data_IF_271465534331
#
_entry.id   IF_271465534331
#
_cell.length_a   1.000
_cell.length_b   1.000
_cell.length_c   1.000
_cell.angle_alpha   90.00
_cell.angle_beta   90.00
_cell.angle_gamma   90.00
#
_symmetry.space_group_name_H-M   'P 1'
#
loop_
_entity.id
_entity.type
_entity.pdbx_description
1 polymer ?
#
# COMPACT_ATOMS: atom_id res chain seq x y z
N UNK A 1 10.27 46.26 -30.80
CA UNK A 1 12.36 46.83 -30.35
C UNK A 1 11.64 47.19 -28.73
N UNK A 2 12.49 46.11 -27.92
CA UNK A 2 13.47 45.29 -27.65
C UNK A 2 13.11 44.14 -26.64
N UNK A 3 12.72 42.74 -27.16
CA UNK A 3 14.26 42.04 -26.80
C UNK A 3 14.91 41.97 -25.64
N UNK A 4 14.59 41.03 -25.07
CA UNK A 4 15.29 40.27 -23.80
C UNK A 4 15.50 38.83 -23.93
N UNK A 5 16.28 38.30 -24.52
CA UNK A 5 16.23 36.56 -24.50
C UNK A 5 17.83 36.51 -23.31
N UNK A 6 17.48 36.18 -22.58
CA UNK A 6 18.56 35.23 -21.36
C UNK A 6 17.99 33.95 -20.63
N UNK A 7 17.93 32.71 -21.57
CA UNK A 7 18.98 31.81 -21.49
C UNK A 7 19.59 31.41 -19.87
N UNK A 8 18.77 30.92 -19.75
CA UNK A 8 19.00 29.97 -18.18
C UNK A 8 19.24 28.64 -18.19
N UNK A 9 20.57 27.99 -17.62
CA UNK A 9 21.07 26.47 -18.34
C UNK A 9 20.24 25.45 -18.20
N UNK A 10 19.81 24.74 -19.35
CA UNK A 10 20.27 23.32 -18.93
C UNK A 10 20.71 22.43 -18.05
N UNK A 11 21.05 22.08 -16.60
CA UNK A 11 21.69 21.17 -16.30
C UNK A 11 20.73 19.97 -16.36
N UNK A 12 20.31 19.34 -17.31
CA UNK A 12 20.01 17.99 -17.87
C UNK A 12 20.94 16.83 -16.66
N UNK A 13 20.99 16.77 -15.62
CA UNK A 13 21.99 15.98 -14.81
C UNK A 13 20.89 14.74 -15.10
N UNK A 14 22.02 13.72 -15.35
CA UNK A 14 21.45 12.45 -15.28
C UNK A 14 21.07 11.73 -14.01
N UNK A 15 19.58 11.63 -13.65
CA UNK A 15 19.66 10.74 -12.14
C UNK A 15 19.72 9.12 -12.66
N UNK A 16 21.06 8.65 -12.39
CA UNK A 16 21.40 7.36 -12.04
C UNK A 16 20.34 6.70 -11.53
N UNK A 17 19.86 5.78 -12.07
CA UNK A 17 18.19 5.09 -11.47
C UNK A 17 18.68 4.01 -10.41
N UNK A 18 18.59 5.01 -9.02
CA UNK A 18 18.72 4.03 -7.73
C UNK A 18 17.99 2.89 -7.82
N UNK A 19 18.71 1.81 -8.06
CA UNK A 19 17.80 0.60 -7.73
C UNK A 19 17.09 0.89 -6.67
N UNK A 20 16.09 1.17 -6.47
CA UNK A 20 15.25 1.10 -5.36
C UNK A 20 14.94 -0.04 -4.69
N UNK A 21 16.34 -0.47 -3.47
CA UNK A 21 15.85 -1.22 -2.54
C UNK A 21 14.63 -1.24 -1.62
N UNK A 22 14.44 -2.68 -1.93
CA UNK A 22 12.38 -2.78 -0.99
C UNK A 22 12.69 -2.43 0.03
N UNK A 23 12.01 -1.52 0.36
CA UNK A 23 11.97 -1.25 1.80
C UNK A 23 11.63 -2.23 2.72
N UNK A 24 12.14 -2.13 4.11
CA UNK A 24 11.13 -3.33 5.02
C UNK A 24 10.09 -3.21 5.31
N UNK A 25 9.27 -2.05 4.86
CA UNK A 25 7.74 -2.06 4.72
C UNK A 25 7.57 -2.79 3.29
N UNK A 26 7.82 -2.47 2.76
CA UNK A 26 7.29 -3.01 1.11
C UNK A 26 7.34 -4.69 1.35
N UNK A 27 8.62 -5.43 1.67
CA UNK A 27 8.64 -6.31 2.07
C UNK A 27 7.59 -7.40 2.29
N UNK A 28 7.56 -6.29 3.85
CA UNK A 28 5.94 -6.86 4.98
C UNK A 28 5.37 -7.09 4.34
N UNK A 29 4.50 -5.78 2.92
CA UNK A 29 3.24 -5.38 2.53
C UNK A 29 3.44 -7.06 1.72
N UNK A 30 4.16 -7.03 0.73
CA UNK A 30 4.21 -8.35 0.14
C UNK A 30 4.18 -9.70 0.78
N UNK A 31 4.60 -9.79 1.57
CA UNK A 31 4.22 -10.80 2.52
C UNK A 31 2.48 -10.56 2.98
N UNK A 32 2.03 -9.74 3.61
CA UNK A 32 0.62 -9.66 3.85
C UNK A 32 -0.15 -10.01 2.29
N UNK A 33 0.36 -9.54 1.12
CA UNK A 33 -0.20 -9.50 0.32
C UNK A 33 -0.43 -11.24 -0.34
N UNK A 34 0.65 -12.20 -0.09
CA UNK A 34 0.61 -13.13 -0.47
C UNK A 34 0.18 -13.83 0.77
N UNK A 35 0.05 -13.78 1.91
CA UNK A 35 -0.31 -14.79 2.63
C UNK A 35 -2.06 -14.58 3.02
N UNK A 36 -2.19 -13.14 2.80
CA UNK A 36 -3.92 -13.35 2.51
C UNK A 36 -4.58 -13.78 1.49
N UNK A 37 -4.11 -13.78 0.07
CA UNK A 37 -4.11 -14.54 -0.88
C UNK A 37 -4.87 -15.38 -0.84
N UNK A 38 -3.66 -16.06 -0.24
CA UNK A 38 -3.73 -17.93 -0.46
C UNK A 38 -5.00 -17.89 1.09
N UNK A 39 -5.11 -17.11 1.74
CA UNK A 39 -6.79 -17.73 2.67
C UNK A 39 -7.88 -17.10 1.85
N UNK A 40 -7.81 -16.27 0.75
CA UNK A 40 -9.08 -16.06 0.17
C UNK A 40 -9.75 -17.50 -0.22
N UNK A 41 -8.86 -18.35 -1.19
CA UNK A 41 -8.96 -19.60 -1.16
C UNK A 41 -9.73 -20.13 -0.13
N UNK A 42 -9.64 -20.33 1.12
CA UNK A 42 -9.61 -21.08 2.02
C UNK A 42 -11.35 -20.55 3.15
N UNK A 43 -11.46 -18.92 2.88
CA UNK A 43 -12.60 -18.36 3.55
C UNK A 43 -14.09 -18.71 2.80
N UNK A 44 -15.20 -18.85 3.23
CA UNK A 44 -16.55 -18.71 3.04
C UNK A 44 -16.95 -17.77 1.86
N UNK A 45 -17.82 -18.27 0.64
CA UNK A 45 -17.64 -17.31 -0.57
C UNK A 45 -18.11 -16.10 0.22
N UNK A 46 -19.17 -15.71 0.98
CA UNK A 46 -19.58 -14.84 1.42
C UNK A 46 -18.57 -13.45 1.92
N UNK A 47 -17.00 -13.87 2.63
CA UNK A 47 -16.48 -13.56 3.19
C UNK A 47 -15.20 -13.42 1.91
N UNK A 48 -15.35 -13.61 1.13
CA UNK A 48 -14.30 -13.24 -0.32
C UNK A 48 -13.78 -12.18 -0.46
N UNK A 49 -15.47 -11.03 -0.64
CA UNK A 49 -15.37 -9.75 -0.82
C UNK A 49 -14.21 -8.78 0.28
N UNK A 50 -14.36 -9.14 1.63
CA UNK A 50 -13.73 -8.86 2.29
C UNK A 50 -12.26 -9.04 2.21
N UNK A 51 -12.01 -9.96 1.54
CA UNK A 51 -10.73 -10.59 1.91
C UNK A 51 -9.76 -9.78 0.92
N UNK A 52 -10.65 -9.25 -0.54
CA UNK A 52 -10.10 -8.78 -1.25
C UNK A 52 -9.89 -7.44 -1.20
N UNK A 53 -10.77 -6.54 -0.51
CA UNK A 53 -10.44 -5.41 -0.31
C UNK A 53 -9.59 -5.18 0.65
N UNK A 54 -8.99 -6.17 1.65
CA UNK A 54 -7.96 -6.74 2.54
C UNK A 54 -6.40 -6.30 1.53
N UNK A 55 -6.77 -7.53 0.71
CA UNK A 55 -5.32 -7.82 -0.11
C UNK A 55 -5.32 -6.45 -1.30
N UNK A 56 -6.59 -5.58 -1.49
CA UNK A 56 -6.53 -4.34 -2.58
C UNK A 56 -5.85 -2.88 -1.48
N UNK A 57 -5.90 -3.21 -0.05
CA UNK A 57 -5.76 -2.46 0.49
C UNK A 57 -4.22 -2.13 0.84
N UNK A 58 -3.37 -3.66 0.95
CA UNK A 58 -1.45 -3.69 1.47
C UNK A 58 -1.31 -3.30 -0.46
N UNK A 59 -1.55 -3.56 -1.63
CA UNK A 59 -1.25 -2.94 -2.79
C UNK A 59 -1.32 -1.83 -2.95
N UNK A 60 -2.24 -1.08 -2.49
CA UNK A 60 -2.29 0.50 -2.51
C UNK A 60 -1.42 0.62 -1.50
N UNK A 61 -1.23 0.08 -0.28
CA UNK A 61 0.35 0.73 0.46
C UNK A 61 1.53 0.41 -0.18
N UNK A 62 1.62 -0.59 -1.01
CA UNK A 62 3.06 -0.83 -1.62
C UNK A 62 2.92 0.17 -2.94
N UNK A 63 1.91 0.17 -3.59
CA UNK A 63 2.17 0.93 -5.02
C UNK A 63 2.23 2.49 -4.39
N UNK A 64 1.76 3.31 -3.11
CA UNK A 64 1.97 4.28 -2.55
C UNK A 64 3.46 4.60 -2.11
N UNK A 65 4.21 3.34 -1.65
CA UNK A 65 5.27 3.91 -1.39
C UNK A 65 6.58 3.46 -2.07
N UNK A 66 6.59 2.63 -3.36
CA UNK A 66 7.16 1.93 -4.25
C UNK A 66 6.47 2.59 -5.12
N UNK A 67 6.19 3.56 -6.06
CA UNK A 67 5.89 3.88 -7.53
C UNK A 67 5.78 2.84 -8.50
N UNK A 68 5.40 2.08 -9.15
CA UNK A 68 6.26 1.30 -10.54
C UNK A 68 7.06 0.41 -10.24
N UNK A 69 6.79 -0.08 -9.08
CA UNK A 69 7.14 -1.63 -8.37
C UNK A 69 6.22 -2.64 -9.23
N UNK A 70 7.05 -3.62 -9.86
CA UNK A 70 6.79 -4.71 -10.85
C UNK A 70 5.87 -5.64 -9.84
N UNK A 71 4.88 -5.57 -8.81
CA UNK A 71 4.20 -6.29 -8.10
C UNK A 71 4.27 -7.78 -8.53
N UNK A 72 3.97 -8.36 -9.49
CA UNK A 72 4.05 -9.61 -10.10
C UNK A 72 5.66 -10.33 -10.01
N UNK A 73 6.62 -9.43 -10.27
CA UNK A 73 7.79 -9.91 -10.08
C UNK A 73 8.26 -9.91 -8.30
N UNK A 74 8.05 -9.24 -8.07
CA UNK A 74 8.45 -8.85 -5.80
C UNK A 74 7.71 -10.02 -5.36
N UNK A 75 6.39 -10.40 -5.36
CA UNK A 75 5.76 -10.96 -5.10
C UNK A 75 6.24 -12.65 -5.30
N UNK A 76 6.47 -12.97 -6.39
CA UNK A 76 7.50 -14.01 -7.28
C UNK A 76 8.80 -14.51 -6.54
N UNK A 77 9.78 -13.49 -6.34
CA UNK A 77 10.75 -13.45 -5.63
C UNK A 77 10.03 -13.80 -3.93
N UNK A 78 9.23 -13.58 -3.15
CA UNK A 78 9.40 -13.13 -1.71
C UNK A 78 8.26 -14.86 -1.61
N UNK A 79 7.75 -15.47 -2.64
CA UNK A 79 6.85 -16.60 -2.53
C UNK A 79 8.24 -18.13 -2.06
N UNK A 80 9.22 -17.89 -2.53
CA UNK A 80 10.23 -18.81 -1.93
C UNK A 80 10.56 -19.09 -0.51
N UNK A 81 10.46 -17.48 -0.06
CA UNK A 81 11.40 -16.94 1.44
C UNK A 81 9.94 -17.14 2.81
N UNK A 82 8.57 -17.66 1.96
CA UNK A 82 7.57 -17.57 3.06
C UNK A 82 7.10 -19.14 3.64
N UNK A 83 8.54 -19.73 3.08
CA UNK A 83 8.33 -21.48 3.86
C UNK A 83 9.29 -21.23 4.80
N UNK A 84 9.90 -20.08 5.50
CA UNK A 84 11.06 -19.77 6.31
C UNK A 84 10.49 -19.39 7.64
N UNK A 85 8.92 -18.61 6.95
CA UNK A 85 7.83 -17.46 8.25
C UNK A 85 7.39 -18.51 9.03
N UNK A 86 7.29 -17.90 9.72
CA UNK A 86 5.71 -18.68 10.59
C UNK A 86 4.87 -17.82 10.62
N UNK A 87 3.79 -18.37 9.33
CA UNK A 87 2.29 -18.13 8.69
C UNK A 87 2.09 -17.23 9.79
N UNK A 88 2.11 -17.48 10.84
CA UNK A 88 1.09 -17.49 12.24
C UNK A 88 1.07 -15.96 12.71
N UNK A 89 2.44 -15.82 13.05
CA UNK A 89 3.18 -14.50 13.02
C UNK A 89 2.83 -13.22 12.66
N UNK A 90 2.94 -13.94 11.15
CA UNK A 90 2.91 -13.00 10.19
C UNK A 90 1.30 -12.40 9.23
N UNK A 91 0.81 -13.41 9.69
CA UNK A 91 -0.66 -13.32 9.45
C UNK A 91 -1.56 -12.02 10.88
N UNK A 92 -0.96 -12.24 11.65
CA UNK A 92 -1.07 -11.32 13.46
C UNK A 92 -0.47 -9.86 12.82
N UNK A 93 0.98 -9.80 12.66
CA UNK A 93 1.49 -8.62 11.65
C UNK A 93 0.62 -7.70 11.05
N UNK A 94 -0.46 -8.27 10.25
CA UNK A 94 -0.80 -8.07 8.47
C UNK A 94 -1.57 -7.84 9.87
N UNK A 95 -3.03 -8.44 10.24
CA UNK A 95 -4.13 -8.09 10.79
C UNK A 95 -3.92 -6.82 11.95
N UNK A 96 -2.65 -7.02 12.61
CA UNK A 96 -2.56 -5.49 13.29
C UNK A 96 -2.37 -4.23 12.88
N UNK A 97 -2.23 -4.33 11.35
CA UNK A 97 -1.84 -3.32 10.44
C UNK A 97 -3.39 -2.69 10.43
N UNK A 98 -3.76 -4.10 10.22
CA UNK A 98 -5.47 -3.33 9.84
C UNK A 98 -6.01 -3.17 10.52
N UNK A 99 -5.93 -3.66 12.19
CA UNK A 99 -6.66 -3.33 12.97
C UNK A 99 -6.48 -1.47 13.07
N UNK A 100 -5.36 -1.20 13.38
CA UNK A 100 -5.05 0.19 13.35
C UNK A 100 -5.78 0.81 12.20
N UNK A 101 -5.34 0.41 10.98
CA UNK A 101 -5.83 1.67 9.90
C UNK A 101 -7.13 1.58 9.97
N UNK A 102 -7.97 0.46 10.46
CA UNK A 102 -9.39 0.61 11.08
C UNK A 102 -10.12 1.89 12.08
N UNK A 103 -9.14 1.96 13.20
CA UNK A 103 -9.25 2.61 14.19
C UNK A 103 -9.29 4.24 13.48
N UNK A 104 -8.40 4.08 12.73
CA UNK A 104 -8.05 5.75 12.02
C UNK A 104 -9.17 6.14 11.40
N UNK A 105 -9.16 4.95 10.16
CA UNK A 105 -10.64 5.34 9.67
C UNK A 105 -12.10 5.60 10.36
N UNK A 106 -12.63 4.99 11.35
CA UNK A 106 -13.25 5.14 12.14
C UNK A 106 -13.13 6.64 12.82
N UNK A 107 -12.53 6.82 12.76
CA UNK A 107 -12.25 8.19 13.41
C UNK A 107 -12.30 9.50 12.75
N UNK A 108 -12.03 9.23 11.25
CA UNK A 108 -12.01 10.21 9.72
C UNK A 108 -13.46 9.98 9.97
N UNK A 109 -14.31 8.47 9.62
CA UNK A 109 -15.88 8.79 9.21
C UNK A 109 -16.67 9.52 10.65
N UNK A 110 -16.15 10.12 12.12
CA UNK A 110 -16.94 10.38 12.66
C UNK A 110 -17.05 11.80 12.84
N UNK A 111 -15.52 12.19 12.46
CA UNK A 111 -15.14 14.15 11.58
C UNK A 111 -16.13 14.43 10.55
N UNK A 112 -16.39 13.46 9.65
CA UNK A 112 -16.89 13.96 8.64
C UNK A 112 -18.58 13.82 8.83
N UNK A 113 -18.46 13.38 9.64
CA UNK A 113 -20.37 13.13 10.45
C UNK A 113 -20.70 14.56 11.18
N UNK A 114 -19.84 14.56 12.01
CA UNK A 114 -20.13 15.80 12.41
C UNK A 114 -19.84 17.21 11.48
N UNK A 115 -19.10 17.47 10.69
CA UNK A 115 -18.96 18.27 9.73
C UNK A 115 -19.90 18.01 8.74
N UNK A 116 -21.05 16.94 8.36
CA UNK A 116 -21.90 16.99 7.81
C UNK A 116 -23.24 17.56 7.92
N UNK A 117 -23.02 17.42 9.81
CA UNK A 117 -24.23 17.85 10.26
C UNK A 117 -24.69 19.06 10.11
N UNK A 118 -23.00 19.99 10.61
CA UNK A 118 -23.08 21.17 10.72
C UNK A 118 -23.16 21.87 9.49
N UNK A 119 -22.70 21.04 8.19
CA UNK A 119 -23.18 21.90 6.91
C UNK A 119 -24.60 21.94 6.49
N UNK A 120 -25.36 21.00 6.73
CA UNK A 120 -26.88 20.49 6.59
C UNK A 120 -27.82 21.40 7.37
N UNK A 121 -27.09 21.98 8.61
CA UNK A 121 -27.70 22.97 9.67
C UNK A 121 -28.01 24.39 8.67
N UNK A 122 -27.70 24.55 7.74
CA UNK A 122 -27.80 25.68 7.33
C UNK A 122 -28.36 26.02 6.11
#
# INVERSE_FOLDING_TARGET
MTMWKAMALLATGFAVPATAQVSTQVAGDLRCITILSAATATVPENQRPQMAAIVLYFIGRVDGAAPGLDLTAEIKRIVPTLGALNVGDEAKRCAAILTEKGAQLQDVGKALQEEGKAQGAK
#
